data_IF_348058180416
#
_entry.id   IF_348058180416
#
_cell.length_a   1.000
_cell.length_b   1.000
_cell.length_c   1.000
_cell.angle_alpha   90.00
_cell.angle_beta   90.00
_cell.angle_gamma   90.00
#
_symmetry.space_group_name_H-M   'P 1'
#
loop_
_entity.id
_entity.type
_entity.pdbx_description
1 polymer ?
#
# COMPACT_ATOMS: atom_id res chain seq x y z
N UNK A 1 -33.83 -25.93 8.77
CA UNK A 1 -33.28 -25.26 9.91
C UNK A 1 -31.62 -25.01 8.85
N UNK A 2 -31.25 -23.51 8.68
CA UNK A 2 -30.29 -22.71 7.97
C UNK A 2 -29.25 -22.84 8.62
N UNK A 3 -27.93 -22.87 8.36
CA UNK A 3 -27.09 -22.16 9.43
C UNK A 3 -25.79 -21.90 8.12
N UNK A 4 -26.01 -20.44 7.97
CA UNK A 4 -24.92 -20.09 7.22
C UNK A 4 -23.68 -19.91 7.60
N UNK A 5 -23.11 -20.94 6.99
CA UNK A 5 -21.64 -20.78 7.46
C UNK A 5 -20.84 -19.93 6.25
N UNK A 6 -20.60 -19.21 7.13
CA UNK A 6 -19.87 -18.02 6.11
C UNK A 6 -18.67 -18.11 6.93
N UNK A 7 -17.76 -18.80 6.80
CA UNK A 7 -16.21 -18.33 7.54
C UNK A 7 -15.69 -17.48 6.42
N UNK A 8 -15.79 -16.37 6.61
CA UNK A 8 -15.12 -14.84 5.88
C UNK A 8 -13.94 -15.17 5.55
N UNK A 9 -13.95 -15.25 4.12
CA UNK A 9 -12.21 -14.99 3.61
C UNK A 9 -11.79 -13.80 4.27
N UNK A 10 -10.62 -14.62 4.97
CA UNK A 10 -9.80 -13.36 5.48
C UNK A 10 -9.28 -12.49 4.73
N UNK A 11 -9.62 -11.44 4.52
CA UNK A 11 -9.20 -10.40 3.80
C UNK A 11 -8.08 -9.85 4.78
N UNK A 12 -6.80 -9.63 4.09
CA UNK A 12 -5.85 -9.10 5.51
C UNK A 12 -5.82 -8.05 5.50
N UNK A 13 -5.86 -7.56 6.80
CA UNK A 13 -6.23 -6.31 7.34
C UNK A 13 -5.24 -5.49 7.01
N UNK A 14 -5.32 -4.83 6.27
CA UNK A 14 -4.07 -3.65 5.89
C UNK A 14 -3.10 -3.16 6.96
N UNK A 15 -1.70 -3.05 6.62
CA UNK A 15 -1.08 -2.72 7.85
C UNK A 15 -1.18 -1.08 8.25
N UNK A 16 -2.20 -0.19 7.64
CA UNK A 16 -2.57 0.88 8.25
C UNK A 16 -3.67 0.93 8.78
N UNK A 17 -4.31 -0.21 9.01
CA UNK A 17 -6.11 -0.42 9.54
C UNK A 17 -5.30 -1.25 11.04
N UNK A 18 -4.32 -1.73 10.84
CA UNK A 18 -3.54 -2.74 12.04
C UNK A 18 -2.98 -1.83 12.79
N UNK A 19 -2.00 -0.58 12.54
CA UNK A 19 -1.21 0.63 13.03
C UNK A 19 -2.76 1.35 13.58
N UNK A 20 -3.38 1.85 13.30
CA UNK A 20 -4.49 2.53 13.66
C UNK A 20 -5.55 2.05 14.90
N UNK A 21 -6.09 0.60 14.53
CA UNK A 21 -6.47 -0.31 15.13
C UNK A 21 -5.21 -0.26 16.77
N UNK A 22 -4.41 -0.49 16.75
CA UNK A 22 -3.11 -0.47 17.86
C UNK A 22 -3.17 0.92 18.33
N UNK A 23 -2.94 2.15 17.76
CA UNK A 23 -2.80 2.96 18.05
C UNK A 23 -3.91 3.19 19.03
N UNK A 24 -5.69 3.11 18.22
CA UNK A 24 -6.31 3.46 19.10
C UNK A 24 -7.11 2.62 20.62
N UNK A 25 -6.41 1.23 20.48
CA UNK A 25 -6.21 0.34 21.10
C UNK A 25 -5.33 1.00 22.49
N UNK A 26 -3.79 1.50 21.98
CA UNK A 26 -3.29 1.90 23.47
C UNK A 26 -3.79 3.16 24.14
N UNK A 27 -4.08 4.43 22.86
CA UNK A 27 -4.76 5.75 23.40
C UNK A 27 -5.98 5.81 24.72
N UNK A 28 -7.03 4.45 24.21
CA UNK A 28 -8.16 3.80 25.23
C UNK A 28 -8.04 2.98 26.33
N UNK A 29 -6.48 2.17 26.42
CA UNK A 29 -5.92 1.52 27.95
C UNK A 29 -4.87 1.61 28.65
N UNK A 30 -4.31 3.28 27.70
CA UNK A 30 -3.21 3.76 28.45
C UNK A 30 -3.27 5.46 28.64
N UNK A 31 -2.84 5.88 29.60
CA UNK A 31 -2.56 7.52 29.39
C UNK A 31 -1.30 8.28 29.64
N UNK A 32 -0.45 7.42 29.38
CA UNK A 32 1.20 7.87 29.12
C UNK A 32 1.21 7.85 28.04
N UNK A 33 1.94 8.99 27.49
CA UNK A 33 1.83 9.05 25.97
C UNK A 33 3.62 8.82 25.62
N UNK A 34 4.60 8.75 26.37
CA UNK A 34 5.85 7.90 26.02
C UNK A 34 5.57 6.76 26.04
N UNK A 35 4.84 5.93 27.24
CA UNK A 35 4.73 4.50 26.98
C UNK A 35 3.89 4.45 25.90
N UNK A 36 2.83 4.84 25.29
CA UNK A 36 2.29 4.65 23.98
C UNK A 36 2.89 4.56 23.15
N UNK A 37 3.85 5.84 22.42
CA UNK A 37 4.90 6.09 21.33
C UNK A 37 5.89 4.70 21.64
N UNK A 38 6.52 4.32 22.61
CA UNK A 38 7.62 3.17 23.01
C UNK A 38 6.70 1.90 22.45
N UNK A 39 5.74 1.62 22.89
CA UNK A 39 4.90 0.18 22.32
C UNK A 39 4.31 0.65 21.42
N UNK A 40 4.07 1.49 20.48
CA UNK A 40 3.39 1.56 19.42
C UNK A 40 4.42 1.17 17.96
N UNK A 41 6.09 1.55 18.68
CA UNK A 41 7.22 1.49 17.46
C UNK A 41 7.43 -0.23 17.38
N UNK A 42 7.43 -0.85 18.98
CA UNK A 42 7.77 -2.00 19.23
C UNK A 42 6.70 -2.93 18.18
N UNK A 43 5.45 -2.57 18.30
CA UNK A 43 4.64 -3.26 17.64
C UNK A 43 4.95 -2.98 15.89
N UNK A 44 5.39 -1.85 15.76
CA UNK A 44 5.21 -1.59 14.32
C UNK A 44 6.73 -2.29 13.49
N UNK A 45 7.93 -3.21 14.08
CA UNK A 45 8.17 -3.59 13.97
C UNK A 45 7.28 -5.20 13.35
N UNK A 46 6.52 -5.52 14.29
CA UNK A 46 5.61 -6.65 14.56
C UNK A 46 4.57 -6.80 13.11
N UNK A 47 4.39 -5.68 13.17
CA UNK A 47 3.05 -5.27 11.59
C UNK A 47 3.83 -5.38 10.12
N UNK A 48 5.05 -4.60 10.29
CA UNK A 48 5.70 -5.34 9.10
C UNK A 48 6.29 -6.40 8.68
N UNK A 49 6.74 -6.93 10.04
CA UNK A 49 6.78 -9.01 9.72
C UNK A 49 6.09 -9.99 9.54
N UNK A 50 4.96 -9.49 10.26
CA UNK A 50 3.73 -10.47 10.28
C UNK A 50 2.93 -10.58 8.90
N UNK A 51 2.43 -11.32 8.18
CA UNK A 51 1.26 -11.00 7.24
C UNK A 51 -0.20 -11.41 7.87
N UNK A 52 -0.04 -11.87 9.32
CA UNK A 52 -1.26 -11.59 10.04
C UNK A 52 -1.06 -10.67 11.14
N UNK A 53 -1.76 -9.98 11.35
CA UNK A 53 -1.43 -9.62 12.85
C UNK A 53 -1.85 -10.24 14.17
N UNK A 54 -1.28 -11.11 14.42
CA UNK A 54 -1.68 -12.12 15.35
C UNK A 54 -1.83 -11.42 17.20
N UNK A 55 -2.70 -10.86 18.07
CA UNK A 55 -3.16 -9.83 18.73
C UNK A 55 -2.30 -10.57 20.11
N UNK A 56 -2.48 -11.61 20.30
CA UNK A 56 -1.96 -12.65 21.03
C UNK A 56 -0.49 -12.82 21.47
N UNK A 57 -0.14 -12.89 19.98
CA UNK A 57 1.27 -13.32 19.68
C UNK A 57 2.24 -11.82 19.89
N UNK A 58 1.71 -10.84 19.70
CA UNK A 58 2.11 -9.59 19.57
C UNK A 58 1.67 -9.23 21.56
N UNK A 59 0.94 -9.24 22.04
CA UNK A 59 1.00 -8.92 23.38
C UNK A 59 1.65 -10.16 25.00
N UNK A 60 2.13 -11.30 23.97
CA UNK A 60 2.73 -11.98 24.60
C UNK A 60 4.43 -11.53 24.77
N UNK A 61 4.63 -11.42 23.48
CA UNK A 61 5.84 -10.98 22.77
C UNK A 61 6.41 -9.56 24.24
N UNK A 62 5.42 -8.31 23.99
CA UNK A 62 5.36 -7.00 25.33
C UNK A 62 5.55 -7.62 26.22
N UNK A 63 4.87 -8.88 26.70
CA UNK A 63 5.15 -8.84 28.33
C UNK A 63 6.10 -9.77 28.15
N UNK A 64 6.81 -10.44 27.83
CA UNK A 64 8.20 -10.91 27.70
C UNK A 64 9.42 -9.96 27.70
N UNK A 65 9.22 -8.73 27.08
CA UNK A 65 10.06 -7.66 26.91
C UNK A 65 9.92 -6.50 27.90
N UNK A 66 9.23 -6.90 29.05
CA UNK A 66 8.93 -6.45 30.25
C UNK A 66 7.86 -4.61 29.88
N UNK A 67 7.46 -4.92 29.00
CA UNK A 67 6.62 -3.79 27.98
C UNK A 67 5.31 -3.46 28.42
N UNK A 68 4.32 -4.43 28.98
CA UNK A 68 3.32 -4.74 29.72
C UNK A 68 3.03 -5.59 30.99
N UNK A 69 2.33 -5.53 31.95
CA UNK A 69 2.31 -6.44 33.11
C UNK A 69 0.88 -6.94 32.19
N UNK A 70 0.87 -8.27 33.00
CA UNK A 70 -0.85 -9.40 32.42
C UNK A 70 -2.48 -8.34 33.07
N UNK A 71 -1.86 -7.66 33.75
CA UNK A 71 -3.35 -6.63 33.82
C UNK A 71 -3.64 -5.61 32.46
N UNK A 72 -2.44 -5.13 32.20
CA UNK A 72 -2.20 -4.26 30.98
C UNK A 72 -2.44 -5.04 29.96
N UNK A 73 -1.83 -6.63 29.71
CA UNK A 73 -2.41 -7.34 28.91
C UNK A 73 -3.65 -7.62 28.20
N UNK A 74 -4.43 -8.12 29.50
CA UNK A 74 -5.82 -8.87 29.43
C UNK A 74 -6.57 -7.11 28.96
N UNK A 75 -6.27 -5.96 29.21
CA UNK A 75 -6.86 -4.66 28.87
C UNK A 75 -6.94 -4.22 27.42
N UNK A 76 -5.04 -4.50 27.31
CA UNK A 76 -4.56 -3.80 25.76
C UNK A 76 -5.67 -5.01 24.88
N UNK A 77 -5.68 -6.44 25.18
CA UNK A 77 -6.17 -7.22 24.08
C UNK A 77 -7.43 -7.13 23.88
N UNK A 78 -8.56 -7.00 24.81
CA UNK A 78 -10.05 -6.46 24.80
C UNK A 78 -9.98 -5.32 23.80
N UNK A 79 -9.34 -4.19 23.63
CA UNK A 79 -9.20 -2.73 22.99
C UNK A 79 -8.48 -3.43 21.80
N UNK A 80 -7.71 -4.10 21.82
CA UNK A 80 -7.10 -4.24 20.26
C UNK A 80 -8.22 -5.14 19.63
N UNK A 81 -9.09 -6.20 19.74
CA UNK A 81 -9.84 -6.76 19.28
C UNK A 81 -10.90 -5.82 19.09
N UNK A 82 -11.43 -4.56 19.74
CA UNK A 82 -12.95 -4.20 19.82
C UNK A 82 -11.90 -3.15 18.43
N UNK A 83 -10.51 -2.73 18.25
CA UNK A 83 -10.32 -1.69 17.63
C UNK A 83 -10.24 -2.86 16.30
N UNK A 84 -9.93 -3.33 16.38
CA UNK A 84 -9.57 -5.00 15.13
C UNK A 84 -10.81 -4.61 14.30
N UNK A 85 -11.91 -4.78 15.03
CA UNK A 85 -13.29 -5.16 14.54
C UNK A 85 -14.04 -3.87 14.15
N UNK A 86 -13.81 -2.67 14.27
CA UNK A 86 -14.12 -1.40 13.89
C UNK A 86 -13.91 -1.00 12.61
N UNK A 87 -14.81 -0.02 11.72
CA UNK A 87 -14.53 -0.10 10.43
C UNK A 87 -13.13 1.34 10.27
N UNK A 88 -12.28 1.63 9.11
CA UNK A 88 -11.33 2.17 9.51
C UNK A 88 -11.11 3.82 9.64
N UNK A 89 -13.01 4.22 9.20
CA UNK A 89 -13.40 5.44 9.81
C UNK A 89 -12.92 5.80 10.89
N UNK A 90 -13.44 4.87 12.00
CA UNK A 90 -13.87 5.06 13.24
C UNK A 90 -12.44 4.73 14.20
N UNK A 91 -11.49 4.42 13.52
CA UNK A 91 -9.86 4.50 14.28
C UNK A 91 -9.58 5.77 14.52
N UNK A 92 -8.95 6.01 15.39
CA UNK A 92 -7.77 7.17 15.51
C UNK A 92 -7.02 7.42 15.06
N UNK A 93 -6.49 8.38 14.25
CA UNK A 93 -5.00 8.69 13.57
C UNK A 93 -4.05 8.90 14.75
N UNK A 94 -2.71 8.17 14.09
CA UNK A 94 -1.49 7.91 14.72
C UNK A 94 -1.00 9.29 14.53
N UNK A 95 -0.17 9.84 15.16
CA UNK A 95 0.56 11.20 14.99
C UNK A 95 1.44 10.61 13.89
N UNK A 96 1.76 11.82 12.68
CA UNK A 96 3.11 11.45 12.21
C UNK A 96 4.47 11.22 12.33
N UNK A 97 4.94 11.75 13.46
CA UNK A 97 6.30 11.15 13.92
C UNK A 97 6.20 9.93 14.70
N UNK A 98 4.81 8.97 14.83
CA UNK A 98 5.55 8.10 15.09
C UNK A 98 5.48 6.99 13.69
N UNK A 99 5.73 7.16 12.54
CA UNK A 99 5.99 6.53 11.66
C UNK A 99 7.02 7.38 10.51
N UNK A 100 8.04 7.33 10.65
CA UNK A 100 9.61 7.67 9.82
C UNK A 100 10.63 8.39 10.73
N UNK A 101 11.56 8.35 10.35
CA UNK A 101 12.35 7.92 9.44
C UNK A 101 14.38 7.53 9.64
N UNK A 102 14.62 6.63 9.77
CA UNK A 102 16.47 7.05 9.82
C UNK A 102 17.09 7.00 8.73
N UNK A 103 16.27 7.84 7.65
CA UNK A 103 16.91 8.14 6.20
C UNK A 103 16.53 9.70 5.88
N UNK A 104 15.67 10.54 6.39
CA UNK A 104 15.82 11.82 5.76
C UNK A 104 17.48 12.86 6.48
N UNK A 105 18.11 12.83 5.88
CA UNK A 105 19.65 13.60 5.31
C UNK A 105 20.29 12.87 3.82
N UNK A 106 19.24 13.56 2.69
CA UNK A 106 20.30 13.89 2.06
C UNK A 106 19.87 14.30 0.28
N UNK A 107 20.16 15.12 -0.28
CA UNK A 107 19.72 15.81 -1.33
C UNK A 107 18.30 16.82 -1.58
N UNK A 108 18.30 17.68 -1.64
CA UNK A 108 17.85 19.39 -1.64
C UNK A 108 18.55 19.50 -3.32
N UNK A 109 17.90 19.77 -4.34
CA UNK A 109 18.14 20.53 -5.69
C UNK A 109 19.16 20.30 -6.78
N UNK A 110 18.64 19.61 -7.93
CA UNK A 110 19.24 19.55 -9.27
C UNK A 110 18.64 19.56 -10.25
N UNK A 111 18.49 20.52 -10.96
CA UNK A 111 18.21 21.19 -12.68
C UNK A 111 17.38 19.90 -13.38
N UNK A 112 15.77 20.75 -13.43
CA UNK A 112 15.27 21.13 -14.95
C UNK A 112 16.85 21.34 -15.72
N UNK A 113 17.02 20.21 -17.06
CA UNK A 113 17.23 20.68 -18.22
C UNK A 113 16.94 19.30 -18.87
N UNK A 114 16.67 19.89 -20.63
CA UNK A 114 16.82 18.81 -21.48
C UNK A 114 15.95 18.16 -22.34
N UNK A 115 14.75 18.43 -22.55
CA UNK A 115 13.88 17.90 -24.03
C UNK A 115 14.97 17.46 -25.10
N UNK A 116 14.80 16.41 -25.74
CA UNK A 116 14.93 16.14 -27.69
C UNK A 116 13.48 15.93 -27.60
N UNK A 117 12.93 16.13 -28.65
CA UNK A 117 12.22 16.13 -29.60
C UNK A 117 12.33 14.77 -30.62
N UNK A 118 11.07 14.13 -31.00
CA UNK A 118 11.05 13.39 -32.55
C UNK A 118 11.60 11.92 -32.69
N UNK A 119 11.27 10.60 -32.82
CA UNK A 119 10.94 9.96 -33.95
C UNK A 119 11.96 9.55 -33.67
N UNK A 120 11.82 7.87 -33.87
CA UNK A 120 12.08 6.48 -34.37
C UNK A 120 13.32 6.15 -32.67
N UNK A 121 12.25 5.19 -32.25
CA UNK A 121 12.79 4.43 -30.99
C UNK A 121 11.61 2.85 -31.61
N UNK A 122 11.16 2.06 -32.18
CA UNK A 122 10.64 1.07 -32.51
C UNK A 122 11.34 0.17 -33.56
N UNK A 123 12.77 0.33 -33.29
CA UNK A 123 13.33 -0.95 -33.95
C UNK A 123 14.99 -0.53 -32.84
N UNK A 124 15.36 -1.62 -32.05
CA UNK A 124 16.56 -2.04 -31.74
C UNK A 124 16.10 -3.09 -30.36
N UNK A 125 16.77 -3.75 -30.34
CA UNK A 125 16.43 -4.46 -28.96
C UNK A 125 15.79 -6.41 -28.90
N UNK A 126 16.63 -6.55 -30.20
CA UNK A 126 17.03 -8.35 -29.68
C UNK A 126 17.64 -9.15 -28.74
N UNK A 127 17.29 -9.89 -27.65
CA UNK A 127 17.69 -11.01 -27.18
C UNK A 127 19.30 -10.91 -26.38
N UNK A 128 19.01 -11.16 -24.83
CA UNK A 128 19.59 -11.97 -24.53
C UNK A 128 18.97 -12.97 -23.47
N UNK A 129 19.21 -14.25 -23.67
CA UNK A 129 18.70 -15.24 -22.39
C UNK A 129 19.49 -15.64 -21.57
N UNK A 130 19.21 -15.66 -20.15
CA UNK A 130 19.73 -16.03 -19.02
C UNK A 130 19.41 -17.24 -18.59
N UNK A 131 20.43 -18.23 -17.91
CA UNK A 131 19.95 -19.65 -17.69
C UNK A 131 19.08 -20.03 -16.73
N UNK A 132 18.52 -21.03 -16.21
CA UNK A 132 17.41 -21.57 -15.87
C UNK A 132 17.32 -21.69 -14.31
N UNK A 133 17.44 -20.61 -13.45
CA UNK A 133 16.89 -20.81 -12.10
C UNK A 133 15.20 -21.73 -11.54
N UNK A 134 16.05 -22.51 -10.36
CA UNK A 134 15.17 -23.28 -10.03
C UNK A 134 13.57 -23.02 -9.90
N UNK A 135 12.46 -23.72 -10.52
CA UNK A 135 11.20 -23.22 -10.67
C UNK A 135 10.48 -22.44 -9.63
N UNK A 136 10.64 -22.49 -8.72
CA UNK A 136 10.41 -21.65 -7.19
C UNK A 136 10.93 -20.21 -6.92
N UNK A 137 12.39 -20.36 -7.56
CA UNK A 137 13.33 -18.93 -7.51
C UNK A 137 12.55 -18.07 -8.78
N UNK A 138 12.38 -18.72 -9.62
CA UNK A 138 11.99 -18.03 -11.21
C UNK A 138 10.68 -17.66 -10.74
N UNK A 139 9.53 -18.18 -9.67
CA UNK A 139 8.35 -17.94 -9.54
C UNK A 139 8.23 -16.74 -8.40
N UNK A 140 9.36 -16.23 -7.94
CA UNK A 140 9.53 -15.57 -6.58
C UNK A 140 10.17 -14.22 -6.90
N UNK A 141 10.92 -14.56 -7.93
CA UNK A 141 11.78 -13.15 -9.13
C UNK A 141 10.54 -12.62 -9.68
N UNK A 142 9.70 -13.31 -10.55
CA UNK A 142 8.29 -13.25 -11.65
C UNK A 142 7.68 -12.42 -10.52
N UNK A 143 6.93 -12.65 -9.51
CA UNK A 143 6.23 -11.85 -8.55
C UNK A 143 7.08 -10.53 -8.32
N UNK A 144 7.91 -10.55 -7.53
CA UNK A 144 8.59 -9.43 -7.67
C UNK A 144 8.58 -8.23 -8.66
N UNK A 145 9.22 -8.73 -9.75
CA UNK A 145 9.27 -8.31 -11.10
C UNK A 145 7.48 -7.45 -11.38
N UNK A 146 6.53 -8.27 -11.44
CA UNK A 146 5.06 -8.10 -11.40
C UNK A 146 5.02 -7.08 -10.74
N UNK A 147 5.55 -6.81 -9.37
CA UNK A 147 4.91 -5.76 -7.92
C UNK A 147 5.72 -4.68 -8.59
N UNK A 148 6.55 -4.58 -8.80
CA UNK A 148 7.55 -3.32 -9.10
C UNK A 148 6.98 -2.95 -10.24
N UNK A 149 7.04 -3.42 -11.55
CA UNK A 149 5.92 -2.80 -12.64
C UNK A 149 4.90 -2.15 -12.50
N UNK A 150 3.99 -2.72 -11.40
CA UNK A 150 2.91 -2.36 -11.13
C UNK A 150 2.95 -1.24 -10.33
N UNK A 151 3.56 -0.87 -8.94
CA UNK A 151 3.76 -0.01 -8.31
C UNK A 151 4.68 1.42 -8.87
N UNK A 152 5.41 0.79 -10.07
CA UNK A 152 6.22 1.86 -10.43
C UNK A 152 5.09 3.17 -10.84
N UNK A 153 4.11 2.39 -11.96
CA UNK A 153 2.77 2.76 -12.83
C UNK A 153 1.84 3.30 -11.86
N UNK A 154 1.33 2.68 -10.88
CA UNK A 154 0.40 3.48 -9.48
C UNK A 154 0.94 4.46 -9.10
N UNK A 155 2.64 4.71 -8.71
CA UNK A 155 3.35 5.79 -8.17
C UNK A 155 3.23 6.75 -8.81
N UNK A 156 3.44 6.57 -9.90
CA UNK A 156 3.43 7.63 -11.09
C UNK A 156 2.50 8.76 -11.26
N UNK A 157 1.10 7.60 -11.40
CA UNK A 157 -0.21 8.06 -11.64
C UNK A 157 -0.60 8.49 -10.04
N UNK A 158 -0.34 7.86 -8.53
CA UNK A 158 -0.99 9.09 -7.83
C UNK A 158 0.16 10.49 -7.91
N UNK A 159 1.28 10.46 -8.13
CA UNK A 159 1.80 11.24 -7.63
C UNK A 159 1.76 12.77 -8.45
N UNK A 160 1.27 11.96 -9.79
CA UNK A 160 0.18 13.01 -10.98
C UNK A 160 -0.53 13.35 -10.67
N UNK A 161 -1.44 12.62 -9.59
CA UNK A 161 -2.84 13.47 -8.91
C UNK A 161 -2.83 13.94 -7.99
N UNK A 162 -1.93 13.89 -6.89
CA UNK A 162 -1.26 14.98 -5.81
C UNK A 162 -0.98 16.21 -6.26
N UNK A 163 -0.08 15.91 -7.59
CA UNK A 163 0.09 17.38 -7.92
C UNK A 163 -0.75 17.97 -8.67
N UNK A 164 -1.66 17.35 -9.46
CA UNK A 164 -2.96 18.02 -10.14
C UNK A 164 -4.18 18.66 -9.05
N UNK A 165 -4.26 18.56 -7.63
CA UNK A 165 -5.04 18.35 -6.69
C UNK A 165 -4.92 19.23 -5.07
N UNK A 166 -3.45 19.36 -5.18
CA UNK A 166 -2.88 19.29 -3.99
C UNK A 166 -2.85 18.15 -3.22
N UNK A 167 -1.87 17.83 -2.01
CA UNK A 167 -1.45 16.92 -0.82
C UNK A 167 -3.00 16.87 -0.30
N UNK A 168 -4.13 16.09 -0.86
CA UNK A 168 -5.19 16.50 -0.23
C UNK A 168 -5.56 15.14 -0.04
N UNK A 169 -5.44 14.07 0.85
CA UNK A 169 -5.63 12.04 1.03
C UNK A 169 -7.31 12.58 1.04
N UNK A 170 -7.88 13.16 1.91
CA UNK A 170 -9.43 13.19 2.24
C UNK A 170 -10.34 13.04 0.81
N UNK A 171 -9.86 14.62 -0.25
CA UNK A 171 -10.61 14.20 -1.35
C UNK A 171 -10.04 13.34 -2.18
N UNK A 172 -8.97 12.97 -2.35
CA UNK A 172 -8.68 11.76 -3.20
C UNK A 172 -9.11 10.68 -2.50
N UNK A 173 -9.73 10.14 -1.73
CA UNK A 173 -10.36 9.10 -0.94
C UNK A 173 -11.64 8.83 -1.17
N UNK A 174 -12.31 10.13 -1.13
CA UNK A 174 -13.79 10.17 -1.87
C UNK A 174 -13.93 9.78 -3.21
N UNK A 175 -13.05 10.31 -3.81
CA UNK A 175 -12.73 10.01 -5.13
C UNK A 175 -12.61 9.14 -5.88
N UNK A 176 -11.61 8.08 -5.01
CA UNK A 176 -11.42 6.75 -5.52
C UNK A 176 -12.61 5.62 -4.69
N UNK A 177 -13.43 6.07 -3.44
CA UNK A 177 -14.74 5.56 -3.31
C UNK A 177 -15.66 5.52 -4.89
N UNK A 178 -16.02 6.61 -5.56
CA UNK A 178 -16.65 7.04 -6.26
C UNK A 178 -15.97 6.31 -7.20
N UNK A 179 -14.72 5.94 -7.45
CA UNK A 179 -14.78 5.71 -8.90
C UNK A 179 -14.38 3.66 -8.86
N UNK A 180 -14.38 3.49 -7.61
CA UNK A 180 -14.28 1.88 -7.07
C UNK A 180 -16.28 1.22 -7.41
N UNK A 181 -16.89 2.28 -7.31
CA UNK A 181 -18.67 1.80 -7.09
C UNK A 181 -18.85 1.94 -8.75
N UNK A 182 -18.08 3.17 -9.93
CA UNK A 182 -17.92 3.19 -11.14
C UNK A 182 -17.67 2.05 -11.59
N UNK A 183 -16.65 1.24 -11.12
CA UNK A 183 -15.93 0.55 -11.90
C UNK A 183 -16.43 -0.88 -11.76
N UNK A 184 -17.23 -1.44 -10.91
CA UNK A 184 -17.72 -2.55 -10.15
C UNK A 184 -16.61 -2.80 -9.54
N UNK A 185 -15.89 -2.80 -8.85
CA UNK A 185 -14.67 -3.28 -8.39
C UNK A 185 -14.90 -3.49 -6.78
N UNK A 186 -14.40 -4.65 -6.30
CA UNK A 186 -14.00 -5.15 -4.81
C UNK A 186 -13.79 -3.76 -3.80
N UNK A 187 -15.05 -3.94 -2.82
CA UNK A 187 -14.60 -3.30 -1.72
C UNK A 187 -12.74 -3.30 -0.89
N UNK A 188 -12.08 -4.63 -1.45
CA UNK A 188 -10.65 -4.86 -0.76
C UNK A 188 -9.75 -3.72 -1.38
N UNK A 189 -10.03 -3.87 -3.07
CA UNK A 189 -9.74 -3.09 -3.82
C UNK A 189 -9.58 -1.69 -3.81
N UNK A 190 -10.30 -0.93 -2.95
CA UNK A 190 -10.61 0.57 -2.41
C UNK A 190 -9.54 0.51 -0.91
N UNK A 191 -10.08 -0.25 0.05
CA UNK A 191 -9.54 -0.37 1.08
C UNK A 191 -7.58 -0.26 1.15
N UNK A 192 -7.21 -1.04 -0.54
CA UNK A 192 -5.87 -1.16 -0.44
C UNK A 192 -5.31 0.47 -1.14
N UNK A 193 -6.23 0.94 -2.07
CA UNK A 193 -5.65 2.20 -2.26
C UNK A 193 -6.23 3.09 -1.75
N UNK A 194 -6.96 3.50 -0.67
CA UNK A 194 -7.24 4.51 0.68
C UNK A 194 -5.58 4.37 1.22
N UNK A 195 -5.36 2.82 1.77
CA UNK A 195 -4.26 2.65 2.97
C UNK A 195 -2.88 3.01 1.77
N UNK A 196 -2.84 2.91 0.56
CA UNK A 196 -1.87 3.26 -0.30
C UNK A 196 -1.22 4.26 -0.28
N UNK A 197 -2.40 5.71 -0.34
CA UNK A 197 -2.73 6.78 -0.78
C UNK A 197 -1.92 7.24 0.70
N UNK A 198 -3.11 6.87 1.97
CA UNK A 198 -2.60 7.30 3.43
C UNK A 198 -1.13 7.11 3.37
N UNK A 199 -0.77 6.45 2.74
CA UNK A 199 0.80 5.47 3.12
C UNK A 199 2.13 6.29 2.65
N UNK A 200 1.81 7.67 2.32
CA UNK A 200 2.81 8.66 1.16
C UNK A 200 3.12 7.49 0.05
N UNK A 201 2.91 6.53 -0.68
CA UNK A 201 2.97 5.94 -1.46
C UNK A 201 4.47 5.26 -1.40
N UNK A 202 4.77 4.77 -0.14
CA UNK A 202 5.43 3.65 0.49
C UNK A 202 5.16 2.06 -0.21
N UNK A 203 6.44 1.63 -0.60
CA UNK A 203 6.74 0.22 -1.36
C UNK A 203 5.42 -1.09 -0.82
N UNK A 204 5.39 -0.72 1.11
CA UNK A 204 5.19 -1.81 1.54
C UNK A 204 3.81 -2.03 1.91
N UNK A 205 2.59 -0.48 1.67
CA UNK A 205 1.70 -0.49 1.53
C UNK A 205 0.72 -1.47 -0.09
N UNK A 206 1.56 -1.78 -1.09
CA UNK A 206 0.82 -2.41 -1.76
C UNK A 206 1.42 -3.79 -1.62
N UNK A 207 0.50 -5.02 -1.60
CA UNK A 207 0.93 -5.94 -1.20
C UNK A 207 1.56 -6.82 -2.46
N UNK A 208 2.78 -7.39 -1.74
CA UNK A 208 3.78 -8.12 -3.13
C UNK A 208 3.22 -9.27 -3.85
N UNK A 209 1.90 -10.01 -3.32
CA UNK A 209 1.55 -11.06 -4.18
C UNK A 209 0.19 -10.68 -4.54
N UNK A 210 -0.45 -9.59 -5.24
CA UNK A 210 -1.41 -9.36 -5.80
C UNK A 210 -1.71 -10.13 -7.12
N UNK A 211 -2.97 -10.92 -7.39
CA UNK A 211 -2.67 -11.55 -8.43
C UNK A 211 -2.94 -10.56 -9.98
N UNK A 212 -2.81 -11.10 -10.31
CA UNK A 212 -3.06 -9.84 -12.28
C UNK A 212 -4.57 -9.09 -12.23
N UNK A 213 -5.44 -9.78 -11.85
CA UNK A 213 -6.67 -9.09 -12.20
C UNK A 213 -6.48 -8.14 -11.14
N UNK A 214 -6.63 -8.43 -9.96
CA UNK A 214 -6.42 -7.13 -8.48
C UNK A 214 -5.79 -5.99 -9.17
N UNK A 215 -4.83 -6.75 -9.90
CA UNK A 215 -3.52 -4.95 -10.35
C UNK A 215 -4.48 -4.17 -11.03
N UNK A 216 -5.01 -5.43 -12.04
CA UNK A 216 -5.59 -4.37 -13.22
C UNK A 216 -7.10 -3.53 -12.82
N UNK A 217 -7.44 -4.31 -11.83
CA UNK A 217 -8.64 -3.16 -10.93
C UNK A 217 -8.39 -2.52 -10.44
N UNK A 218 -7.71 -2.29 -9.77
CA UNK A 218 -6.89 -1.20 -8.94
C UNK A 218 -6.17 -0.10 -9.78
N UNK A 219 -5.56 -0.34 -10.65
CA UNK A 219 -5.32 0.33 -11.50
C UNK A 219 -6.07 1.18 -12.48
N UNK A 220 -7.41 0.32 -12.76
CA UNK A 220 -8.67 1.10 -13.19
C UNK A 220 -9.22 2.15 -12.14
N UNK A 221 -9.42 1.52 -11.23
CA UNK A 221 -10.30 2.69 -10.61
C UNK A 221 -8.85 3.73 -9.98
N UNK A 222 -7.81 3.50 -9.98
CA UNK A 222 -7.09 4.82 -9.80
C UNK A 222 -7.15 5.73 -11.16
N UNK A 223 -7.08 5.21 -12.12
CA UNK A 223 -7.56 6.05 -14.13
C UNK A 223 -8.45 6.70 -13.99
N UNK A 224 -9.92 6.16 -13.06
CA UNK A 224 -10.94 6.49 -13.66
C UNK A 224 -11.21 7.66 -12.04
N UNK A 225 -10.42 7.57 -11.19
CA UNK A 225 -10.27 8.52 -10.23
C UNK A 225 -9.33 10.04 -10.52
N UNK A 226 -8.56 9.48 -11.41
CA UNK A 226 -7.52 10.45 -12.08
C UNK A 226 -8.36 11.11 -13.06
N UNK A 227 -9.38 10.45 -13.65
CA UNK A 227 -10.64 11.02 -14.90
C UNK A 227 -11.31 11.87 -14.37
N UNK A 228 -11.75 11.74 -13.16
CA UNK A 228 -13.03 12.27 -12.43
C UNK A 228 -12.55 14.09 -12.27
N UNK A 229 -11.09 13.45 -11.76
CA UNK A 229 -10.91 14.82 -10.97
C UNK A 229 -9.90 15.73 -11.91
N UNK A 230 -8.45 15.11 -12.78
CA UNK A 230 -7.91 15.72 -13.41
C UNK A 230 -8.41 15.95 -15.49
N UNK A 231 -9.25 14.99 -15.37
CA UNK A 231 -10.03 15.25 -16.58
C UNK A 231 -9.26 13.77 -17.33
N UNK A 232 -10.32 13.27 -18.51
CA UNK A 232 -9.74 11.96 -19.27
C UNK A 232 -8.37 12.01 -19.75
N UNK A 233 -7.53 13.07 -20.75
CA UNK A 233 -7.00 13.76 -22.00
C UNK A 233 -5.46 13.28 -20.39
N UNK A 234 -5.86 13.95 -19.44
CA UNK A 234 -4.43 14.47 -18.78
C UNK A 234 -4.62 12.61 -18.38
N UNK A 235 -5.61 12.16 -17.59
CA UNK A 235 -5.16 10.79 -17.06
C UNK A 235 -4.80 9.83 -18.17
N UNK A 236 -4.88 9.92 -18.92
CA UNK A 236 -4.92 9.15 -20.61
C UNK A 236 -3.25 9.31 -20.64
N UNK A 237 -2.66 10.29 -20.95
CA UNK A 237 -1.55 10.77 -20.76
C UNK A 237 -0.44 10.43 -19.60
N UNK A 238 -1.24 10.61 -18.46
CA UNK A 238 -0.06 9.94 -17.41
C UNK A 238 -0.15 8.61 -17.17
N UNK A 239 -0.83 7.70 -17.65
CA UNK A 239 -1.02 6.25 -17.33
C UNK A 239 -0.22 6.17 -18.73
N UNK A 240 -0.25 6.63 -19.87
CA UNK A 240 0.85 6.08 -21.27
C UNK A 240 2.52 6.43 -20.28
N UNK A 241 2.58 7.75 -19.65
CA UNK A 241 3.80 8.43 -19.22
C UNK A 241 4.34 7.17 -17.84
N UNK A 242 3.40 6.74 -17.10
CA UNK A 242 3.98 6.02 -16.18
C UNK A 242 4.07 4.34 -16.72
N UNK A 243 3.42 3.84 -18.06
CA UNK A 243 3.67 2.63 -18.62
C UNK A 243 5.18 3.04 -19.27
N UNK A 244 5.09 4.07 -19.91
CA UNK A 244 6.55 4.23 -20.54
C UNK A 244 7.79 3.85 -19.62
N UNK A 245 7.57 4.69 -18.32
CA UNK A 245 8.61 4.97 -16.61
C UNK A 245 8.43 3.08 -16.45
N UNK A 246 7.61 2.58 -16.38
CA UNK A 246 7.45 1.12 -16.12
C UNK A 246 8.40 0.67 -16.91
N UNK A 247 8.50 0.64 -18.21
CA UNK A 247 8.94 -0.16 -19.19
C UNK A 247 10.42 0.27 -19.70
N UNK A 248 11.32 1.07 -18.55
CA UNK A 248 12.44 1.21 -18.47
C UNK A 248 13.00 0.42 -17.46
N UNK A 249 12.27 -0.75 -16.93
CA UNK A 249 12.93 -1.41 -15.48
C UNK A 249 13.17 -2.51 -16.65
N UNK A 250 14.56 -3.02 -15.46
CA UNK A 250 15.30 -4.03 -15.53
C UNK A 250 13.87 -5.82 -15.52
N UNK A 251 12.94 -4.93 -14.56
CA UNK A 251 11.84 -5.94 -14.03
C UNK A 251 10.74 -6.38 -15.42
N UNK A 252 10.97 -5.40 -16.48
CA UNK A 252 9.77 -5.06 -17.39
C UNK A 252 9.80 -6.07 -18.14
N UNK A 253 11.60 -6.54 -18.22
CA UNK A 253 12.14 -7.79 -19.27
C UNK A 253 11.30 -9.17 -18.81
N UNK A 254 10.41 -9.39 -17.95
CA UNK A 254 9.83 -10.33 -17.21
C UNK A 254 8.53 -10.27 -16.85
N UNK A 255 8.21 -9.43 -17.08
CA UNK A 255 6.94 -8.77 -16.79
C UNK A 255 6.24 -7.04 -17.87
N UNK A 256 5.87 -7.56 -19.19
CA UNK A 256 5.72 -6.43 -19.88
C UNK A 256 4.50 -5.60 -19.13
N UNK A 257 4.91 -4.21 -19.06
CA UNK A 257 3.86 -3.30 -17.86
C UNK A 257 2.11 -3.19 -18.98
N UNK A 258 2.17 -3.48 -20.20
CA UNK A 258 1.96 -3.28 -21.68
C UNK A 258 0.05 -5.17 -20.84
N UNK A 259 0.89 -5.32 -19.87
CA UNK A 259 -0.32 -6.76 -19.75
C UNK A 259 -1.24 -5.82 -18.04
N UNK A 260 -0.94 -4.85 -17.88
CA UNK A 260 -1.88 -4.18 -16.54
C UNK A 260 -3.11 -3.47 -17.16
N UNK A 261 -2.89 -2.84 -18.11
CA UNK A 261 -4.34 -2.42 -19.01
C UNK A 261 -5.07 -3.52 -19.57
#
# INVERSE_FOLDING_TARGET
MNIPTSLGSGASVGVNHRRRALFTALIESMSDAARIQDLFHFCEEFCKTEPKFLVNRFLMRAEQAGKVNERERQTLAKALYLALSRSYDQLSRYPANLVGDAEAQDHNLGRLTGLPSDASAFSDLSFGAAPPASGMDRLKHDRQAKHKVFQTVMAHLATRLYHAIGYRPARIGIALRDATIQSNADSATLSMLIDWIDGDLQEDAIPEHLPLEEMREALRVLYLCMSNMAGRTSAAQTLAEGLKLASTLHEAQRFSPKLLV
#
